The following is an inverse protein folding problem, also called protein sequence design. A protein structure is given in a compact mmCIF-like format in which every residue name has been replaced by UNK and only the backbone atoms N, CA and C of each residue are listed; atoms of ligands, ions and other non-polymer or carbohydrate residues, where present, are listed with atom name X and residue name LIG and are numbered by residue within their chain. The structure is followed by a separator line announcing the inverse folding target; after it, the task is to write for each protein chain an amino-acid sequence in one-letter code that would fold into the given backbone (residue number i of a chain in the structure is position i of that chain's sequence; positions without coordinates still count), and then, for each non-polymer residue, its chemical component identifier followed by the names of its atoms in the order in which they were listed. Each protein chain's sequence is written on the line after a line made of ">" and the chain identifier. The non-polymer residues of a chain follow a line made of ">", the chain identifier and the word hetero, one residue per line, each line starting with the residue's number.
data_IF_859152962200
#
_entry.id   IF_859152962200
#
_cell.length_a   1.000
_cell.length_b   1.000
_cell.length_c   1.000
_cell.angle_alpha   90.00
_cell.angle_beta   90.00
_cell.angle_gamma   90.00
#
_symmetry.space_group_name_H-M   'P 1'
#
loop_
_entity.id
_entity.type
_entity.pdbx_description
1 polymer ?
#
# COMPACT_ATOMS: atom_id res chain seq x y z
N UNK A 1 -12.16 -8.15 14.18
CA UNK A 1 -12.34 -7.24 12.80
C UNK A 1 -11.44 -6.33 12.81
N UNK A 2 -10.44 -6.73 11.17
CA UNK A 2 -9.79 -5.68 11.05
C UNK A 2 -9.78 -4.65 9.82
N UNK A 3 -9.67 -3.58 10.70
CA UNK A 3 -10.02 -1.86 10.17
C UNK A 3 -9.34 -1.72 9.12
N UNK A 4 -9.94 -0.98 8.18
CA UNK A 4 -9.51 -1.20 6.99
C UNK A 4 -8.45 -0.10 6.92
N UNK A 5 -7.72 -0.59 6.40
CA UNK A 5 -5.88 0.95 6.28
C UNK A 5 -6.53 1.72 6.07
N UNK A 6 -5.94 3.54 6.63
CA UNK A 6 -5.94 4.99 6.07
C UNK A 6 -4.51 4.95 5.37
N UNK A 7 -5.24 5.16 4.52
CA UNK A 7 -3.84 5.89 3.39
C UNK A 7 -3.69 7.55 3.63
N UNK A 8 -2.83 8.02 3.01
CA UNK A 8 -2.18 9.12 3.40
C UNK A 8 -3.30 9.89 2.05
N UNK A 9 -4.01 11.28 2.22
CA UNK A 9 -5.61 11.41 1.59
C UNK A 9 -4.66 11.86 0.36
N UNK A 10 -3.43 12.36 0.30
CA UNK A 10 -2.83 12.89 -1.23
C UNK A 10 -2.59 11.93 -2.33
N UNK A 11 -2.80 10.58 -1.73
CA UNK A 11 -2.67 9.56 -2.78
C UNK A 11 -4.18 9.26 -3.67
N UNK A 12 -4.96 9.58 -3.01
CA UNK A 12 -6.24 9.60 -3.85
C UNK A 12 -6.76 8.27 -3.57
N UNK A 13 -6.01 6.77 -3.71
CA UNK A 13 -6.50 5.96 -3.54
C UNK A 13 -7.55 5.35 -2.98
N UNK A 14 -8.62 4.45 -3.57
CA UNK A 14 -10.03 3.95 -3.25
C UNK A 14 -9.88 2.23 -3.22
N UNK A 15 -10.67 1.88 -2.61
CA UNK A 15 -11.09 0.30 -2.98
C UNK A 15 -10.12 -0.53 -2.60
N UNK A 16 -9.68 -0.52 -1.12
CA UNK A 16 -8.40 -1.44 -0.75
C UNK A 16 -8.93 -3.06 -0.55
N UNK A 17 -7.94 -4.12 -1.25
CA UNK A 17 -8.55 -5.25 -1.16
C UNK A 17 -6.89 -5.63 -0.81
N UNK A 18 -7.18 -6.32 0.39
CA UNK A 18 -5.48 -7.16 1.03
C UNK A 18 -5.86 -8.05 -0.01
N UNK A 19 -4.19 -8.39 -0.60
CA UNK A 19 -3.76 -9.59 -1.50
C UNK A 19 -2.74 -10.71 -0.90
N UNK A 20 -2.14 -9.96 -0.13
CA UNK A 20 -1.26 -10.28 0.50
C UNK A 20 -0.87 -10.06 2.32
N UNK A 21 -0.53 -10.91 3.45
CA UNK A 21 -0.24 -10.88 4.52
C UNK A 21 1.05 -11.33 4.64
N UNK A 22 2.02 -11.23 4.61
CA UNK A 22 3.44 -11.59 5.00
C UNK A 22 3.92 -11.44 6.79
N UNK A 23 4.55 -11.85 6.54
CA UNK A 23 5.61 -11.78 8.02
C UNK A 23 5.92 -9.98 8.08
N UNK A 24 6.40 -9.82 6.91
CA UNK A 24 6.53 -8.16 7.35
C UNK A 24 6.19 -6.36 7.38
N UNK A 25 4.84 -7.53 5.95
CA UNK A 25 4.42 -6.30 5.39
C UNK A 25 3.03 -6.66 5.43
N UNK A 26 1.89 -5.58 4.76
CA UNK A 26 0.91 -5.63 4.39
C UNK A 26 0.65 -5.36 3.03
N UNK A 27 -0.09 -6.10 2.04
CA UNK A 27 -0.04 -5.48 0.95
C UNK A 27 -1.69 -5.39 0.10
N UNK A 28 -2.42 -4.51 -0.22
CA UNK A 28 -2.79 -4.21 -0.69
C UNK A 28 -3.14 -3.94 -2.33
N UNK A 29 -4.18 -4.09 -3.22
CA UNK A 29 -4.35 -3.61 -4.34
C UNK A 29 -5.71 -2.48 -4.17
N UNK A 30 -5.41 -1.20 -4.61
CA UNK A 30 -6.39 0.05 -4.97
C UNK A 30 -6.15 0.33 -6.08
N UNK A 31 -7.54 1.23 -5.94
CA UNK A 31 -7.93 1.58 -7.38
C UNK A 31 -6.96 3.64 -7.40
N UNK A 32 -6.49 3.95 -8.41
CA UNK A 32 -6.14 5.27 -8.88
C UNK A 32 -7.68 6.07 -8.93
N UNK A 33 -7.72 6.96 -9.38
CA UNK A 33 -8.72 8.50 -9.77
C UNK A 33 -9.31 8.10 -10.78
N UNK A 34 -8.46 7.74 -11.82
CA UNK A 34 -8.54 7.05 -13.38
C UNK A 34 -8.68 5.56 -13.23
N UNK A 35 -9.35 5.26 -12.31
CA UNK A 35 -9.44 3.90 -12.03
C UNK A 35 -8.30 2.22 -12.68
N UNK A 36 -6.89 2.89 -12.63
CA UNK A 36 -5.64 2.43 -12.96
C UNK A 36 -5.26 1.84 -11.48
N UNK A 37 -5.41 0.31 -11.10
CA UNK A 37 -4.85 -0.33 -10.23
C UNK A 37 -3.27 -0.10 -9.65
N UNK A 38 -2.94 0.09 -8.18
CA UNK A 38 -1.84 0.47 -7.76
C UNK A 38 -1.68 -0.63 -6.77
N UNK A 39 -0.45 -0.81 -6.08
CA UNK A 39 -0.31 -1.15 -5.12
C UNK A 39 0.05 -0.70 -3.97
N UNK A 40 -0.01 -1.04 -2.44
CA UNK A 40 0.24 0.10 -1.58
C UNK A 40 0.62 -0.99 -0.47
N UNK A 41 2.10 -1.39 0.03
CA UNK A 41 2.85 -2.11 0.83
C UNK A 41 2.68 -1.00 2.41
N UNK A 42 2.09 -1.91 3.06
CA UNK A 42 2.54 -1.02 5.10
C UNK A 42 3.84 -1.89 5.61
N UNK A 43 4.37 -1.67 5.82
CA UNK A 43 5.39 -2.82 6.87
C UNK A 43 4.55 -2.85 8.02
N UNK A 44 4.20 -4.05 8.33
CA UNK A 44 4.11 -4.50 9.85
C UNK A 44 5.62 -3.93 11.07
N UNK A 45 5.16 -3.08 11.81
CA UNK A 45 6.08 -3.05 13.11
C UNK A 45 7.04 -4.05 13.19
N UNK A 46 8.09 -3.58 13.15
CA UNK A 46 8.90 -4.77 14.03
C UNK A 46 9.52 -4.48 15.31
N UNK A 47 9.28 -5.62 16.12
CA UNK A 47 9.11 -5.25 17.75
C UNK A 47 10.33 -4.51 18.08
N UNK A 48 11.50 -4.35 17.35
CA UNK A 48 13.00 -4.04 18.06
C UNK A 48 13.20 -2.65 16.77
N UNK A 49 12.42 -2.39 16.20
CA UNK A 49 12.73 -0.88 15.12
C UNK A 49 11.35 0.03 15.52
N UNK A 50 11.96 0.70 16.48
CA UNK A 50 10.78 1.81 16.00
C UNK A 50 10.36 2.76 15.04
N UNK A 51 10.04 1.77 13.71
CA UNK A 51 9.66 2.34 12.39
C UNK A 51 8.33 2.36 11.48
N UNK A 52 7.89 2.98 11.57
CA UNK A 52 5.90 2.65 11.01
C UNK A 52 6.52 3.72 9.46
N UNK A 53 6.64 2.89 8.41
CA UNK A 53 7.25 3.99 6.90
C UNK A 53 5.38 2.62 5.98
N UNK A 54 4.86 2.90 5.57
CA UNK A 54 4.13 2.81 4.67
C UNK A 54 4.49 3.44 2.95
N UNK A 55 4.32 2.53 2.11
CA UNK A 55 4.39 2.90 0.62
C UNK A 55 3.67 2.80 -0.07
N UNK A 56 3.77 3.50 -1.29
CA UNK A 56 2.62 3.93 -2.22
C UNK A 56 3.19 3.54 -3.67
N UNK A 57 3.39 1.79 -4.79
CA UNK A 57 3.78 1.67 -5.38
C UNK A 57 2.43 2.03 -6.88
N UNK A 58 3.36 2.44 -8.11
CA UNK A 58 2.61 2.69 -8.68
C UNK A 58 2.44 1.71 -9.97
N UNK A 59 1.72 0.81 -10.67
CA UNK A 59 1.70 -0.23 -11.36
C UNK A 59 1.89 0.60 -13.01
N UNK A 60 2.77 0.71 -13.61
CA UNK A 60 2.83 1.41 -15.06
C UNK A 60 2.84 0.20 -16.12
N UNK A 61 2.17 0.01 -17.23
CA UNK A 61 2.89 -1.13 -18.38
C UNK A 61 4.04 -1.27 -18.61
N UNK A 62 5.51 -0.62 -17.99
CA UNK A 62 6.64 -0.93 -18.34
C UNK A 62 7.41 -1.39 -17.08
N UNK A 63 6.71 -1.69 -16.41
CA UNK A 63 7.46 -2.37 -15.08
C UNK A 63 7.31 -1.28 -13.35
N UNK A 64 7.73 -1.81 -12.29
CA UNK A 64 7.47 -1.11 -11.42
C UNK A 64 8.59 0.16 -11.15
N UNK A 65 7.70 1.14 -11.32
CA UNK A 65 8.37 2.83 -10.42
C UNK A 65 7.97 3.36 -9.05
N UNK A 66 9.30 3.46 -8.94
CA UNK A 66 9.31 3.72 -7.46
C UNK A 66 9.20 5.56 -7.10
N UNK A 67 7.83 5.91 -6.51
CA UNK A 67 7.84 7.36 -6.05
C UNK A 67 7.95 7.31 -4.52
N UNK A 68 8.55 8.45 -3.98
CA UNK A 68 8.88 8.78 -2.65
C UNK A 68 8.10 9.64 -2.12
#
# INVERSE_FOLDING_TARGET
>A
MFMPPVFPAHWHVSQPVLIADTFSSLVWKVSLPDGTPAIVKGLKPIEDIAFDAIFLYTVTEAGWTFDF
#
